data_IF_351460115659
#
_entry.id   IF_351460115659
#
_cell.length_a   1.000
_cell.length_b   1.000
_cell.length_c   1.000
_cell.angle_alpha   90.00
_cell.angle_beta   90.00
_cell.angle_gamma   90.00
#
_symmetry.space_group_name_H-M   'P 1'
#
loop_
_entity.id
_entity.type
_entity.pdbx_description
1 polymer ?
#
# COMPACT_ATOMS: atom_id res chain seq x y z
N UNK A 1 -12.82 -10.90 21.92
CA UNK A 1 -11.66 -10.35 21.64
C UNK A 1 -11.75 -9.40 20.61
N UNK A 2 -12.61 -8.10 20.82
CA UNK A 2 -13.89 -7.37 19.46
C UNK A 2 -12.40 -6.64 19.14
N UNK A 3 -11.84 -7.20 18.37
CA UNK A 3 -11.13 -6.44 17.39
C UNK A 3 -11.91 -4.68 16.55
N UNK A 4 -12.18 -4.00 17.03
CA UNK A 4 -12.78 -2.80 16.74
C UNK A 4 -12.83 -2.55 15.42
N UNK A 5 -13.63 -2.80 14.58
CA UNK A 5 -13.89 -2.48 13.46
C UNK A 5 -13.84 -1.19 12.72
N UNK A 6 -13.36 -0.12 13.32
CA UNK A 6 -13.49 1.19 13.12
C UNK A 6 -12.81 1.43 11.80
N UNK A 7 -13.45 2.13 10.87
CA UNK A 7 -13.35 2.39 9.03
C UNK A 7 -11.78 2.74 8.88
N UNK A 8 -10.87 2.00 8.28
CA UNK A 8 -9.48 2.76 7.70
C UNK A 8 -9.09 3.82 8.16
N UNK A 9 -10.68 4.92 7.14
CA UNK A 9 -10.09 6.48 7.24
C UNK A 9 -10.48 7.04 8.69
N UNK A 10 -10.95 6.03 9.53
CA UNK A 10 -11.68 6.88 11.10
C UNK A 10 -10.18 6.46 11.42
N UNK A 11 -9.05 5.45 11.40
CA UNK A 11 -7.58 4.96 12.20
C UNK A 11 -6.74 5.77 11.09
N UNK A 12 -6.91 6.36 10.35
CA UNK A 12 -5.56 6.98 9.57
C UNK A 12 -5.80 8.93 10.46
N UNK A 13 -6.82 9.16 10.34
CA UNK A 13 -7.43 10.82 10.98
C UNK A 13 -6.96 10.65 12.74
N UNK A 14 -7.08 9.56 13.13
CA UNK A 14 -6.97 9.18 14.51
C UNK A 14 -4.89 9.11 14.61
N UNK A 15 -4.88 8.37 13.98
CA UNK A 15 -2.79 8.26 13.47
C UNK A 15 -2.41 9.53 13.11
N UNK A 16 -2.97 10.38 11.76
CA UNK A 16 -2.13 11.57 11.88
C UNK A 16 -2.36 12.10 12.98
N UNK A 17 -3.22 12.72 13.42
CA UNK A 17 -3.49 13.20 15.33
C UNK A 17 -2.13 12.49 16.18
N UNK A 18 -2.29 11.65 16.55
CA UNK A 18 -1.24 10.97 17.75
C UNK A 18 0.46 10.84 16.70
N UNK A 19 0.54 10.63 15.14
CA UNK A 19 1.76 11.42 15.22
C UNK A 19 2.24 12.36 15.03
N UNK A 20 1.75 13.61 15.60
CA UNK A 20 1.89 14.81 16.15
C UNK A 20 3.04 14.58 17.09
N UNK A 21 3.06 13.82 18.02
CA UNK A 21 3.88 13.66 18.70
C UNK A 21 5.22 12.73 18.06
N UNK A 22 5.13 12.17 17.27
CA UNK A 22 6.52 11.97 16.14
C UNK A 22 7.10 12.91 15.46
N UNK A 23 6.32 13.90 14.88
CA UNK A 23 6.29 14.79 13.61
C UNK A 23 7.77 15.85 14.28
N UNK A 24 8.00 16.04 15.64
CA UNK A 24 9.28 16.59 16.45
C UNK A 24 10.78 15.72 15.91
N UNK A 25 10.58 14.51 15.88
CA UNK A 25 11.91 13.45 15.69
C UNK A 25 11.55 13.28 13.79
N UNK A 26 10.74 12.96 13.32
CA UNK A 26 10.29 12.37 12.52
C UNK A 26 9.90 13.26 11.14
N UNK A 27 10.02 12.41 10.02
CA UNK A 27 9.23 13.11 8.76
C UNK A 27 8.71 11.68 8.17
N UNK A 28 7.24 12.01 7.41
CA UNK A 28 6.84 11.23 6.37
C UNK A 28 5.97 11.62 5.28
N UNK A 29 6.36 11.11 4.20
CA UNK A 29 6.05 12.00 2.82
C UNK A 29 6.70 12.35 1.92
N UNK A 30 6.54 12.82 0.79
CA UNK A 30 7.44 13.15 -0.59
C UNK A 30 8.89 13.72 -0.12
N UNK A 31 8.76 14.23 0.38
CA UNK A 31 10.14 15.51 0.79
C UNK A 31 10.49 15.22 1.79
N UNK A 32 10.68 14.17 2.83
CA UNK A 32 10.80 13.56 3.95
C UNK A 32 11.93 13.43 4.31
N UNK A 33 13.07 14.39 4.98
CA UNK A 33 14.43 13.93 5.51
C UNK A 33 14.20 13.13 6.69
N UNK A 34 15.87 13.00 7.25
CA UNK A 34 16.09 12.55 8.06
C UNK A 34 16.19 13.60 8.93
N UNK A 35 15.66 13.73 10.44
CA UNK A 35 16.06 15.11 11.16
C UNK A 35 16.89 14.54 12.73
N UNK A 36 16.16 14.36 13.38
CA UNK A 36 16.55 13.52 14.60
C UNK A 36 16.59 12.50 14.87
N UNK A 37 15.53 11.94 14.15
CA UNK A 37 15.51 10.57 13.77
C UNK A 37 15.14 10.39 12.45
N UNK A 38 15.29 8.58 12.32
CA UNK A 38 15.02 8.58 10.82
C UNK A 38 14.03 8.55 9.87
N UNK A 39 13.59 8.90 8.12
CA UNK A 39 12.55 9.32 7.98
C UNK A 39 11.96 7.43 7.82
N UNK A 40 10.34 7.70 8.31
CA UNK A 40 9.16 6.43 8.62
C UNK A 40 8.82 6.56 7.11
N UNK A 41 9.23 6.66 6.08
CA UNK A 41 8.69 6.32 4.73
C UNK A 41 8.87 4.50 4.57
N UNK A 42 8.55 3.79 4.00
CA UNK A 42 8.58 2.45 3.56
C UNK A 42 9.32 1.89 4.95
N UNK A 43 8.42 1.99 6.47
CA UNK A 43 9.30 1.31 6.98
C UNK A 43 8.94 0.12 7.36
N UNK A 44 7.55 -0.73 6.81
CA UNK A 44 7.11 -1.87 6.98
C UNK A 44 8.13 -2.65 6.02
N UNK A 45 8.29 -3.91 6.39
CA UNK A 45 9.51 -4.88 6.33
C UNK A 45 10.61 -4.68 5.96
N UNK A 46 11.15 -3.55 6.32
CA UNK A 46 12.64 -3.47 6.41
C UNK A 46 13.00 -3.66 7.80
N UNK A 47 14.64 -3.98 7.40
CA UNK A 47 14.88 -4.41 8.65
C UNK A 47 15.56 -3.41 9.65
N UNK A 48 15.23 -3.23 10.97
CA UNK A 48 15.77 -2.36 11.85
C UNK A 48 16.92 -1.46 11.74
N UNK A 49 17.43 -0.46 12.05
CA UNK A 49 19.19 0.32 12.09
C UNK A 49 19.73 0.29 10.35
N UNK A 50 18.83 -0.11 9.05
CA UNK A 50 19.49 -0.04 8.19
C UNK A 50 19.44 0.72 7.36
N UNK A 51 18.73 1.79 7.64
CA UNK A 51 18.23 3.24 6.45
C UNK A 51 19.26 3.60 6.33
N UNK A 52 19.88 3.94 4.54
CA UNK A 52 20.76 4.32 4.53
C UNK A 52 20.48 6.33 4.55
N UNK A 53 21.88 7.23 4.95
CA UNK A 53 21.91 8.50 5.28
C UNK A 53 21.26 8.51 6.80
N UNK A 54 21.10 7.85 7.22
CA UNK A 54 20.69 8.30 8.90
C UNK A 54 21.80 7.14 9.86
N UNK A 55 22.40 7.95 10.90
CA UNK A 55 23.65 7.35 11.92
C UNK A 55 22.61 6.67 13.03
N UNK A 56 22.59 5.68 12.87
CA UNK A 56 21.53 4.55 14.44
C UNK A 56 22.19 4.53 15.57
N UNK A 57 21.71 3.97 16.70
CA UNK A 57 22.60 3.76 18.10
C UNK A 57 22.90 2.37 17.62
N UNK A 58 24.17 2.06 18.20
CA UNK A 58 24.32 0.21 18.02
C UNK A 58 23.93 -0.59 18.68
N UNK A 59 23.13 -0.17 19.56
CA UNK A 59 21.44 -1.09 20.22
C UNK A 59 20.54 -1.60 18.78
N UNK A 60 20.44 -0.23 18.45
CA UNK A 60 19.27 -0.73 16.83
C UNK A 60 19.93 -1.39 15.79
N UNK A 61 21.44 -1.21 15.65
CA UNK A 61 21.86 -1.84 14.82
C UNK A 61 21.61 -3.45 14.75
N UNK A 62 22.10 -3.68 16.01
CA UNK A 62 22.40 -4.81 16.41
C UNK A 62 21.28 -5.37 16.22
N UNK A 63 20.06 -5.00 16.98
CA UNK A 63 18.55 -5.99 16.86
C UNK A 63 18.52 -5.65 15.31
N UNK A 64 19.22 -5.26 14.18
CA UNK A 64 18.50 -5.40 13.07
C UNK A 64 19.28 -6.96 12.75
N UNK A 65 20.24 -6.75 12.89
CA UNK A 65 21.31 -8.05 12.68
C UNK A 65 20.50 -9.06 13.45
N UNK A 66 19.76 -9.00 14.35
CA UNK A 66 19.61 -10.11 15.22
C UNK A 66 18.12 -10.61 14.57
N UNK A 67 17.87 -9.68 13.80
CA UNK A 67 16.46 -10.46 12.83
C UNK A 67 14.94 -9.34 13.04
N UNK A 68 15.26 -8.34 13.70
CA UNK A 68 14.26 -7.27 13.79
C UNK A 68 13.94 -6.66 12.95
N UNK A 69 12.48 -6.80 12.23
CA UNK A 69 11.96 -6.81 10.77
C UNK A 69 10.89 -5.84 11.10
N UNK A 70 10.79 -4.91 10.76
CA UNK A 70 9.52 -3.57 10.99
C UNK A 70 7.94 -4.25 10.82
N UNK A 71 7.36 -5.48 11.72
CA UNK A 71 6.17 -5.89 10.74
C UNK A 71 5.45 -4.92 12.10
N UNK A 72 3.47 -5.04 11.76
CA UNK A 72 2.54 -4.26 12.39
C UNK A 72 2.54 -4.90 14.10
N UNK A 73 3.39 -5.64 14.13
CA UNK A 73 3.23 -6.46 15.37
C UNK A 73 4.44 -5.89 16.53
N UNK A 74 5.88 -6.05 15.73
CA UNK A 74 7.02 -5.33 16.15
C UNK A 74 7.32 -3.90 15.92
N UNK A 75 6.52 -3.37 15.27
CA UNK A 75 6.06 -1.91 15.56
C UNK A 75 5.31 -1.27 16.38
N UNK A 76 4.15 -1.81 16.87
CA UNK A 76 3.12 -1.66 17.79
C UNK A 76 4.01 -2.15 18.75
N UNK A 77 4.85 -3.28 19.25
CA UNK A 77 5.75 -3.59 20.58
C UNK A 77 6.42 -2.27 20.51
N UNK A 78 7.24 -2.38 19.70
CA UNK A 78 8.48 -1.15 19.87
C UNK A 78 7.82 -0.03 20.28
N UNK A 79 6.73 0.62 20.09
CA UNK A 79 5.90 1.96 20.39
C UNK A 79 5.41 1.71 21.63
N UNK A 80 4.88 0.85 22.50
CA UNK A 80 4.89 0.60 23.57
C UNK A 80 5.74 0.84 24.76
N UNK A 81 6.57 0.57 24.62
CA UNK A 81 8.26 1.21 25.26
C UNK A 81 9.36 0.69 24.44
N UNK A 82 9.99 1.86 24.00
CA UNK A 82 10.99 1.54 22.40
C UNK A 82 12.12 1.44 23.69
N UNK A 83 12.50 1.83 25.23
CA UNK A 83 14.07 1.72 25.63
C UNK A 83 13.60 0.27 26.42
N UNK A 84 12.78 0.11 26.54
CA UNK A 84 12.69 -1.65 27.14
C UNK A 84 12.50 -2.97 25.98
N UNK A 85 12.12 -2.24 24.89
CA UNK A 85 12.40 -2.75 23.66
C UNK A 85 13.79 -3.12 22.64
N UNK A 86 14.07 -2.01 22.61
CA UNK A 86 15.61 -1.72 22.29
C UNK A 86 16.62 -1.00 23.44
N UNK A 87 17.43 -1.88 24.32
CA UNK A 87 17.54 -1.00 25.03
C UNK A 87 18.82 -0.43 24.78
N UNK A 88 19.43 1.13 24.88
CA UNK A 88 20.54 1.82 24.62
C UNK A 88 19.58 2.62 22.94
N UNK A 89 18.73 2.45 22.89
CA UNK A 89 17.96 3.12 21.53
C UNK A 89 18.78 5.02 21.98
N UNK A 90 18.48 5.06 20.89
CA UNK A 90 18.50 6.98 21.00
C UNK A 90 17.08 7.47 20.88
N UNK A 91 15.94 6.73 20.45
CA UNK A 91 14.86 7.05 20.87
C UNK A 91 14.39 7.39 22.08
N UNK A 92 14.14 9.03 22.45
CA UNK A 92 13.77 9.00 23.66
C UNK A 92 12.35 9.28 23.79
N UNK A 93 11.38 8.72 23.59
CA UNK A 93 10.08 8.45 23.99
C UNK A 93 9.77 7.79 24.93
N UNK A 94 8.10 7.91 25.28
CA UNK A 94 7.89 7.65 26.47
C UNK A 94 6.62 6.22 26.46
N UNK A 95 6.80 5.99 24.91
CA UNK A 95 5.75 4.89 25.04
C UNK A 95 4.31 5.67 25.12
N UNK A 96 3.43 4.48 23.66
CA UNK A 96 2.08 5.30 23.61
C UNK A 96 1.13 3.40 24.27
N UNK A 97 0.94 3.80 24.90
CA UNK A 97 0.24 2.56 26.23
C UNK A 97 -0.74 1.81 25.37
N UNK A 98 -1.88 2.97 25.30
CA UNK A 98 -2.96 2.47 24.44
C UNK A 98 -3.18 1.65 23.40
N UNK A 99 -3.65 0.84 22.98
CA UNK A 99 -3.02 -0.38 21.64
C UNK A 99 -3.75 -0.10 20.52
N UNK A 100 -4.95 1.00 20.90
CA UNK A 100 -5.83 1.52 19.37
C UNK A 100 -4.56 2.94 19.07
N UNK A 101 -4.51 3.24 19.82
CA UNK A 101 -3.40 4.36 19.06
C UNK A 101 -1.80 3.79 18.86
N UNK A 102 -1.37 2.76 19.05
CA UNK A 102 -0.51 2.59 18.63
C UNK A 102 -1.27 1.38 16.95
N UNK A 103 -1.98 1.13 17.30
CA UNK A 103 -2.47 0.35 15.76
C UNK A 103 -2.78 1.75 14.69
N UNK A 104 -3.70 3.09 15.34
CA UNK A 104 -3.61 4.01 14.52
C UNK A 104 -2.60 4.45 13.94
N UNK A 105 -1.26 5.04 14.45
CA UNK A 105 0.09 5.46 14.43
C UNK A 105 0.60 4.47 13.51
N UNK A 106 0.42 3.25 13.57
CA UNK A 106 0.97 1.98 12.65
C UNK A 106 0.33 2.36 11.76
N UNK A 107 -0.92 2.63 11.24
CA UNK A 107 -1.73 2.70 9.90
C UNK A 107 -1.51 3.76 9.37
N UNK A 108 -1.35 4.60 9.98
CA UNK A 108 -0.65 5.88 9.43
C UNK A 108 0.92 6.01 9.09
N UNK A 109 1.57 5.54 9.91
CA UNK A 109 2.65 5.27 8.56
C UNK A 109 2.89 4.31 7.28
N UNK A 110 1.93 3.38 7.70
CA UNK A 110 1.72 2.55 6.39
C UNK A 110 1.38 2.83 5.25
N UNK A 111 0.34 4.25 5.35
CA UNK A 111 -0.39 4.93 4.14
C UNK A 111 1.21 5.65 3.71
N UNK A 112 2.43 5.59 3.88
CA UNK A 112 3.38 6.02 3.03
C UNK A 112 4.74 5.12 2.93
N UNK A 113 4.08 3.91 2.31
CA UNK A 113 4.81 3.07 1.63
C UNK A 113 4.81 3.55 -0.10
N UNK A 114 5.34 3.61 -0.29
CA UNK A 114 6.10 3.67 -1.74
C UNK A 114 5.45 2.57 -2.57
N UNK A 115 4.58 2.14 -2.42
CA UNK A 115 3.86 1.64 -3.54
C UNK A 115 4.63 2.22 -5.48
N UNK A 116 5.50 1.67 -5.50
CA UNK A 116 5.69 2.02 -6.97
C UNK A 116 4.50 1.24 -7.49
N UNK A 117 3.73 1.98 -7.34
CA UNK A 117 2.98 1.55 -8.84
C UNK A 117 3.35 2.17 -10.29
N UNK A 118 4.53 0.74 -10.86
CA UNK A 118 4.88 1.06 -11.86
C UNK A 118 3.82 1.23 -13.03
N UNK A 119 3.16 2.37 -13.23
CA UNK A 119 1.66 2.24 -14.22
C UNK A 119 2.65 1.78 -14.96
N UNK A 120 2.23 0.15 -15.71
CA UNK A 120 3.17 -0.61 -16.63
C UNK A 120 2.58 1.05 -18.41
N UNK A 121 3.81 1.74 -18.41
CA UNK A 121 3.55 2.93 -19.50
C UNK A 121 2.20 2.62 -20.62
N UNK A 122 1.67 2.66 -20.92
CA UNK A 122 0.46 2.11 -21.62
C UNK A 122 0.89 1.46 -22.64
N UNK A 123 1.46 0.71 -23.60
CA UNK A 123 2.30 0.63 -24.79
C UNK A 123 0.57 1.25 -25.65
N UNK A 124 1.32 2.23 -26.16
CA UNK A 124 -0.01 2.50 -27.42
C UNK A 124 -0.07 1.43 -28.06
N UNK A 125 -1.70 0.91 -28.31
CA UNK A 125 -1.92 0.12 -28.92
C UNK A 125 -1.05 0.61 -30.94
N UNK A 126 -0.98 -0.57 -31.00
CA UNK A 126 -0.35 -0.46 -32.28
C UNK A 126 -1.78 0.27 -33.08
N UNK A 127 -1.54 1.04 -34.53
CA UNK A 127 -3.01 1.60 -35.11
C UNK A 127 -2.66 0.31 -36.04
N UNK A 128 -3.99 -1.33 -35.65
CA UNK A 128 -4.47 -1.73 -36.19
C UNK A 128 -4.98 -1.00 -37.57
N UNK A 129 -4.03 -1.25 -38.45
CA UNK A 129 -3.93 -0.89 -39.78
C UNK A 129 -5.88 -1.09 -40.61
N UNK A 130 -5.84 -0.45 -40.63
CA UNK A 130 -7.72 -0.55 -40.95
C UNK A 130 -7.73 -1.31 -42.88
N UNK A 131 -8.69 -2.66 -42.52
CA UNK A 131 -8.57 -3.41 -44.03
C UNK A 131 -9.03 -2.45 -45.20
N UNK A 132 -8.40 -2.60 -46.31
CA UNK A 132 -8.43 -2.24 -47.16
C UNK A 132 -10.01 -2.38 -47.61
N UNK A 133 -10.76 -1.66 -48.14
CA UNK A 133 -12.08 -1.72 -48.86
C UNK A 133 -12.13 -3.09 -50.05
N UNK A 134 -11.07 -3.96 -50.31
CA UNK A 134 -11.17 -4.82 -51.39
C UNK A 134 -11.34 -6.13 -50.85
N UNK A 135 -11.79 -6.88 -49.85
CA UNK A 135 -12.24 -8.16 -49.63
C UNK A 135 -13.77 -7.74 -49.17
N UNK A 136 -14.45 -6.90 -49.65
CA UNK A 136 -15.69 -6.85 -49.31
C UNK A 136 -16.96 -8.01 -50.56
N UNK A 137 -16.36 -8.92 -51.50
CA UNK A 137 -16.44 -8.93 -52.81
C UNK A 137 -16.81 -10.56 -52.75
N UNK A 138 -16.50 -11.47 -51.57
CA UNK A 138 -16.86 -12.96 -51.88
C UNK A 138 -18.35 -13.22 -51.48
N UNK A 139 -19.14 -12.61 -50.57
CA UNK A 139 -20.24 -12.71 -49.75
C UNK A 139 -21.56 -12.38 -50.73
N UNK A 140 -21.90 -12.85 -51.94
CA UNK A 140 -22.50 -12.97 -52.81
C UNK A 140 -22.91 -13.75 -53.94
N UNK A 141 -22.98 -14.76 -53.25
CA UNK A 141 -23.35 -15.83 -54.12
C UNK A 141 -23.38 -16.90 -53.37
N UNK A 142 -24.84 -17.31 -52.92
CA UNK A 142 -25.69 -18.94 -52.61
C UNK A 142 -27.05 -17.64 -52.27
N UNK A 143 -28.06 -17.88 -53.73
CA UNK A 143 -29.27 -17.47 -53.61
C UNK A 143 -30.02 -18.56 -53.96
N UNK A 144 -30.89 -19.06 -53.20
CA UNK A 144 -31.91 -19.42 -53.38
C UNK A 144 -32.22 -21.51 -53.39
N UNK A 145 -32.56 -21.98 -52.64
CA UNK A 145 -34.38 -22.85 -52.93
C UNK A 145 -35.35 -22.23 -52.17
N UNK A 146 -36.34 -21.72 -53.01
CA UNK A 146 -38.01 -21.48 -52.15
C UNK A 146 -38.09 -23.49 -51.95
N UNK A 147 -38.91 -23.24 -50.67
CA UNK A 147 -40.42 -23.74 -50.94
C UNK A 147 -40.99 -23.46 -49.65
N UNK A 148 -42.72 -23.08 -50.31
CA UNK A 148 -43.77 -22.72 -50.06
C UNK A 148 -44.13 -23.77 -48.28
N UNK A 149 -44.95 -23.29 -47.32
CA UNK A 149 -46.39 -23.53 -47.08
C UNK A 149 -46.29 -23.46 -45.49
N UNK A 150 -46.80 -24.05 -44.52
CA UNK A 150 -48.76 -22.96 -44.62
C UNK A 150 -49.00 -22.14 -43.18
N UNK A 151 -49.92 -21.33 -43.52
CA UNK A 151 -50.50 -20.57 -42.60
C UNK A 151 -51.37 -21.30 -41.66
N UNK A 152 -51.43 -21.42 -40.51
CA UNK A 152 -52.79 -22.28 -39.84
C UNK A 152 -53.12 -21.35 -38.49
N UNK A 153 -53.30 -20.35 -38.12
CA UNK A 153 -54.56 -20.20 -37.48
C UNK A 153 -54.93 -20.79 -36.02
N UNK A 154 -55.36 -19.95 -35.06
CA UNK A 154 -56.61 -20.17 -33.85
C UNK A 154 -55.88 -20.57 -32.53
N UNK A 155 -55.87 -19.60 -31.39
CA UNK A 155 -56.59 -19.69 -30.33
C UNK A 155 -56.41 -21.21 -29.14
N UNK A 156 -55.80 -20.60 -28.05
CA UNK A 156 -56.47 -20.49 -27.09
C UNK A 156 -56.13 -19.59 -25.72
#
# INVERSE_FOLDING_TARGET
>A
MAQGTRSPAIRFDQGRKIFRKCQSCHQVGVSAKHTVGPLLNDIYGRRAGTLEGYRYSRAMEAAGQDGLVWSEEALSAYLEDPKSAVHGTKMNFGGLRDPDDRRAVVAFCASFLRVRRTFPKRRRPHRLKTPTRRSRRIFWRLKATRTTVNICRRNA
#
